data_IF_181611561382
#
_entry.id   IF_181611561382
#
_cell.length_a   1.000
_cell.length_b   1.000
_cell.length_c   1.000
_cell.angle_alpha   90.00
_cell.angle_beta   90.00
_cell.angle_gamma   90.00
#
_symmetry.space_group_name_H-M   'P 1'
#
loop_
_entity.id
_entity.type
_entity.pdbx_description
1 polymer ?
#
# COMPACT_ATOMS: atom_id res chain seq x y z
N UNK A 1 -11.48 -27.41 2.37
CA UNK A 1 -12.39 -27.22 3.27
C UNK A 1 -13.80 -26.63 2.48
N UNK A 2 -14.72 -27.49 1.84
CA UNK A 2 -15.83 -26.55 1.77
C UNK A 2 -16.90 -25.89 3.12
N UNK A 3 -16.90 -24.97 2.52
CA UNK A 3 -18.04 -24.20 2.85
C UNK A 3 -19.29 -24.41 3.57
N UNK A 4 -19.72 -24.58 4.74
CA UNK A 4 -21.47 -25.34 4.80
C UNK A 4 -21.76 -23.94 4.73
N UNK A 5 -23.04 -23.78 3.79
CA UNK A 5 -23.64 -22.25 3.39
C UNK A 5 -25.44 -22.79 3.82
N UNK A 6 -25.55 -24.50 4.36
CA UNK A 6 -27.32 -24.49 4.33
C UNK A 6 -27.37 -23.72 5.85
N UNK A 7 -26.48 -24.22 6.50
CA UNK A 7 -26.86 -23.56 8.31
C UNK A 7 -26.45 -21.79 8.69
N UNK A 8 -27.08 -21.01 8.69
CA UNK A 8 -26.79 -19.78 9.11
C UNK A 8 -26.05 -19.45 10.34
N UNK A 9 -24.87 -19.32 10.92
CA UNK A 9 -24.64 -18.93 12.31
C UNK A 9 -25.40 -17.72 12.67
N UNK A 10 -25.54 -17.87 14.10
CA UNK A 10 -26.52 -17.21 14.93
C UNK A 10 -25.32 -15.84 15.02
N UNK A 11 -24.59 -15.93 15.32
CA UNK A 11 -22.91 -15.10 15.56
C UNK A 11 -21.85 -15.35 14.76
N UNK A 12 -21.28 -13.94 14.17
CA UNK A 12 -20.21 -14.26 13.86
C UNK A 12 -19.00 -14.17 14.72
N UNK A 13 -17.13 -14.79 14.52
CA UNK A 13 -16.60 -14.79 15.67
C UNK A 13 -15.41 -13.42 14.97
N UNK A 14 -15.46 -12.76 15.90
CA UNK A 14 -14.38 -11.69 15.39
C UNK A 14 -12.79 -12.29 15.00
N UNK A 15 -11.81 -11.22 13.85
CA UNK A 15 -10.71 -11.39 13.52
C UNK A 15 -9.88 -10.47 13.48
N UNK A 16 -9.56 -10.39 14.73
CA UNK A 16 -8.43 -9.47 15.14
C UNK A 16 -7.17 -9.28 14.66
N UNK A 17 -6.82 -10.05 13.63
CA UNK A 17 -5.74 -10.76 12.59
C UNK A 17 -5.87 -9.87 11.48
N UNK A 18 -6.63 -9.33 10.74
CA UNK A 18 -7.56 -8.70 9.81
C UNK A 18 -8.03 -7.49 9.85
N UNK A 19 -9.12 -7.16 10.98
CA UNK A 19 -10.35 -5.60 11.14
C UNK A 19 -10.01 -5.46 12.71
N UNK A 20 -8.66 -6.43 12.88
CA UNK A 20 -8.41 -5.65 14.60
C UNK A 20 -7.76 -4.07 14.70
N UNK A 21 -8.13 -3.17 15.82
CA UNK A 21 -7.73 -1.65 15.95
C UNK A 21 -6.54 -1.57 15.52
N UNK A 22 -5.46 -2.27 15.67
CA UNK A 22 -4.05 -1.80 15.23
C UNK A 22 -3.87 -2.06 14.23
N UNK A 23 -4.49 -3.26 13.30
CA UNK A 23 -4.26 -3.18 11.92
C UNK A 23 -4.96 -2.37 11.21
N UNK A 24 -6.23 -1.23 11.19
CA UNK A 24 -7.20 -0.77 10.78
C UNK A 24 -6.07 0.55 11.04
N UNK A 25 -5.79 0.85 12.31
CA UNK A 25 -4.83 2.33 12.74
C UNK A 25 -3.73 2.29 12.03
N UNK A 26 -3.01 1.14 11.91
CA UNK A 26 -1.38 1.34 11.11
C UNK A 26 -1.64 1.61 9.72
N UNK A 27 -3.03 0.81 8.89
CA UNK A 27 -3.31 1.49 7.61
C UNK A 27 -3.66 2.49 7.21
N UNK A 28 -4.64 3.35 8.44
CA UNK A 28 -5.23 4.13 8.03
C UNK A 28 -4.08 5.34 8.56
N UNK A 29 -2.98 5.25 9.68
CA UNK A 29 -2.02 6.25 10.23
C UNK A 29 -1.15 6.31 8.63
N UNK A 30 -0.40 5.03 8.09
CA UNK A 30 0.35 5.21 7.35
C UNK A 30 -0.45 5.43 5.81
N UNK A 31 -1.57 5.49 5.31
CA UNK A 31 -2.20 6.25 4.50
C UNK A 31 -2.23 7.82 4.51
N UNK A 32 -2.34 8.10 6.02
CA UNK A 32 -2.40 9.77 6.18
C UNK A 32 -0.86 10.58 6.12
N UNK A 33 -0.28 9.76 6.50
CA UNK A 33 0.97 10.30 6.48
C UNK A 33 1.69 10.06 5.25
N UNK A 34 1.77 9.48 4.37
CA UNK A 34 2.35 8.78 3.32
C UNK A 34 1.30 10.29 2.31
N UNK A 35 -0.05 10.54 2.30
CA UNK A 35 -0.73 11.33 1.31
C UNK A 35 -0.61 13.03 1.87
N UNK A 36 -0.09 13.09 3.12
CA UNK A 36 0.36 14.27 3.68
C UNK A 36 1.48 14.33 2.71
N UNK A 37 2.99 13.76 3.55
CA UNK A 37 3.75 13.87 2.38
C UNK A 37 3.83 14.49 1.08
N UNK A 38 2.94 13.61 0.56
CA UNK A 38 2.69 13.65 -1.20
C UNK A 38 2.43 15.18 -1.35
N UNK A 39 1.42 15.49 -0.36
CA UNK A 39 0.82 16.47 -0.77
C UNK A 39 1.74 17.45 -0.62
N UNK A 40 2.43 17.93 0.85
CA UNK A 40 3.50 18.50 0.82
C UNK A 40 4.75 18.69 -0.02
N UNK A 41 5.10 17.22 -0.59
CA UNK A 41 5.92 17.61 -1.56
C UNK A 41 5.43 18.32 -3.15
N UNK A 42 4.56 18.15 -3.37
CA UNK A 42 3.48 18.62 -4.43
C UNK A 42 3.65 20.51 -4.26
N UNK A 43 3.11 20.53 -3.59
CA UNK A 43 2.90 21.95 -2.80
C UNK A 43 4.44 22.75 -2.82
N UNK A 44 5.26 22.19 -2.39
CA UNK A 44 6.55 22.64 -2.39
C UNK A 44 7.23 23.10 -3.60
N UNK A 45 6.82 21.81 -4.37
CA UNK A 45 7.48 22.01 -6.04
C UNK A 45 6.49 23.01 -7.04
N UNK A 46 5.38 23.51 -6.43
CA UNK A 46 4.35 24.52 -6.70
C UNK A 46 4.63 25.86 -6.36
N UNK A 47 5.04 25.85 -5.21
CA UNK A 47 5.27 26.96 -4.32
C UNK A 47 6.69 27.68 -4.95
N UNK A 48 7.56 26.92 -5.08
CA UNK A 48 9.04 27.49 -5.60
C UNK A 48 9.96 26.71 -6.09
N UNK A 49 9.96 26.42 -7.27
CA UNK A 49 11.44 25.85 -7.80
C UNK A 49 12.74 25.75 -7.68
N UNK A 50 12.54 27.14 -6.68
CA UNK A 50 14.21 27.16 -6.00
C UNK A 50 14.41 26.34 -4.73
N UNK A 51 13.55 25.62 -4.25
CA UNK A 51 13.48 25.56 -3.03
C UNK A 51 14.40 23.79 -2.90
N UNK A 52 15.50 23.76 -2.34
CA UNK A 52 15.93 22.20 -2.35
C UNK A 52 15.23 21.20 -2.06
N UNK A 53 15.01 20.17 -3.07
CA UNK A 53 14.29 18.94 -2.92
C UNK A 53 14.45 17.91 -1.50
N UNK A 54 13.41 18.13 -0.78
CA UNK A 54 13.63 17.04 0.13
C UNK A 54 13.63 15.84 0.44
N UNK A 55 15.05 15.70 0.32
CA UNK A 55 15.67 14.03 0.67
C UNK A 55 14.72 13.40 1.24
N UNK A 56 14.93 13.68 2.71
CA UNK A 56 14.24 13.17 3.69
C UNK A 56 12.83 12.42 2.99
N UNK A 57 11.83 13.44 3.13
CA UNK A 57 10.58 13.39 2.94
C UNK A 57 10.33 12.22 1.74
N UNK A 58 11.13 11.97 0.78
CA UNK A 58 10.74 11.57 -0.16
C UNK A 58 11.39 9.89 0.09
N UNK A 59 12.71 9.60 0.64
CA UNK A 59 12.94 8.16 1.02
C UNK A 59 11.75 8.09 2.05
N UNK A 60 10.89 8.96 3.24
CA UNK A 60 10.05 8.94 3.91
C UNK A 60 8.81 8.15 3.60
N UNK A 61 8.54 8.62 2.29
CA UNK A 61 7.22 8.32 1.24
C UNK A 61 7.19 7.22 0.80
N UNK A 62 8.71 7.00 0.51
CA UNK A 62 8.86 5.24 -0.24
C UNK A 62 8.93 4.16 0.26
N UNK A 63 9.66 4.37 1.92
CA UNK A 63 9.49 3.46 3.22
C UNK A 63 8.10 2.98 3.44
N UNK A 64 7.30 4.14 3.73
CA UNK A 64 5.69 3.53 4.33
C UNK A 64 5.00 3.19 3.07
N UNK A 65 5.67 3.63 2.13
CA UNK A 65 4.64 2.80 0.80
C UNK A 65 5.61 1.69 0.43
N UNK A 66 6.48 1.38 0.89
CA UNK A 66 6.98 -0.18 1.05
C UNK A 66 6.21 -1.21 2.36
N UNK A 67 6.32 -0.59 2.87
CA UNK A 67 5.72 -1.15 4.06
C UNK A 67 3.97 -1.48 4.06
N UNK A 68 3.51 -0.75 3.51
CA UNK A 68 1.49 -0.92 3.31
C UNK A 68 1.64 -1.56 2.06
N UNK A 69 2.40 -1.65 1.12
CA UNK A 69 2.32 -2.62 0.13
C UNK A 69 2.33 -4.52 0.46
N UNK A 70 3.48 -4.30 1.02
CA UNK A 70 3.46 -5.88 1.39
C UNK A 70 2.51 -6.25 2.99
N UNK A 71 2.41 -5.34 3.70
CA UNK A 71 1.38 -5.54 5.01
C UNK A 71 -0.08 -5.65 4.13
N UNK A 72 -0.43 -5.20 2.93
CA UNK A 72 -1.60 -5.18 2.13
C UNK A 72 -1.97 -6.04 1.54
N UNK A 73 -0.78 -6.73 0.57
CA UNK A 73 -1.01 -8.14 -0.01
C UNK A 73 -1.12 -8.95 0.80
N UNK A 74 -0.31 -9.21 1.45
CA UNK A 74 -0.33 -10.35 2.74
C UNK A 74 -1.95 -10.38 3.75
N UNK A 75 -2.53 -9.07 3.91
CA UNK A 75 -3.70 -9.21 4.65
C UNK A 75 -4.48 -9.86 3.20
N UNK A 76 -4.47 -9.22 2.29
CA UNK A 76 -5.45 -9.75 0.98
C UNK A 76 -4.89 -11.49 0.84
N UNK A 77 -3.80 -12.01 1.05
CA UNK A 77 -3.81 -13.58 0.98
C UNK A 77 -4.15 -14.07 2.10
N UNK A 78 -4.10 -13.75 2.84
CA UNK A 78 -4.92 -14.81 4.31
C UNK A 78 -6.34 -14.58 4.28
N UNK A 79 -7.14 -13.40 3.90
CA UNK A 79 -8.27 -13.24 3.76
C UNK A 79 -9.12 -14.18 2.65
N UNK A 80 -7.95 -14.03 1.57
CA UNK A 80 -8.60 -15.46 0.33
C UNK A 80 -8.24 -16.66 0.65
N UNK A 81 -6.72 -17.03 1.39
CA UNK A 81 -7.00 -18.44 1.96
C UNK A 81 -8.41 -18.78 2.92
N UNK A 82 -8.91 -18.06 3.66
CA UNK A 82 -10.25 -18.27 4.85
C UNK A 82 -11.17 -17.74 4.07
N UNK A 83 -11.26 -17.74 2.86
CA UNK A 83 -13.17 -18.05 1.93
C UNK A 83 -13.71 -18.79 2.31
N UNK A 84 -13.39 -19.67 2.64
CA UNK A 84 -14.27 -20.96 3.21
C UNK A 84 -15.34 -20.48 4.76
N UNK A 85 -14.61 -19.72 5.66
CA UNK A 85 -14.59 -19.41 7.26
C UNK A 85 -15.07 -18.03 6.86
N UNK A 86 -14.38 -17.33 6.48
CA UNK A 86 -14.68 -15.66 6.77
C UNK A 86 -15.99 -15.10 6.12
N UNK A 87 -16.77 -14.03 6.84
CA UNK A 87 -17.69 -13.68 6.54
C UNK A 87 -17.28 -12.69 5.47
N UNK A 88 -18.36 -12.09 4.60
CA UNK A 88 -18.45 -10.80 3.76
C UNK A 88 -18.01 -9.35 4.16
N UNK A 89 -18.69 -9.32 5.75
CA UNK A 89 -18.19 -8.10 6.29
C UNK A 89 -16.17 -8.02 6.13
N UNK A 90 -15.65 -9.18 6.66
CA UNK A 90 -13.77 -9.03 6.72
C UNK A 90 -13.58 -8.62 5.38
N UNK A 91 -14.28 -9.13 4.16
CA UNK A 91 -13.68 -9.74 3.24
C UNK A 91 -14.11 -7.81 2.70
N UNK A 92 -14.89 -6.95 2.70
CA UNK A 92 -15.72 -5.69 2.38
C UNK A 92 -14.51 -4.91 3.55
N UNK A 93 -13.73 -5.29 4.58
CA UNK A 93 -13.26 -4.02 5.19
C UNK A 93 -11.35 -4.95 4.46
N UNK A 94 -11.18 -5.73 4.17
CA UNK A 94 -10.06 -6.43 3.52
C UNK A 94 -9.77 -5.39 2.37
N UNK A 95 -10.82 -5.56 1.79
CA UNK A 95 -10.89 -4.57 -0.17
C UNK A 95 -10.53 -3.27 0.36
N UNK A 96 -11.60 -2.55 1.38
CA UNK A 96 -11.26 -1.09 1.62
C UNK A 96 -10.12 -0.74 2.15
N UNK A 97 -8.76 -1.39 2.87
CA UNK A 97 -7.55 -1.76 3.09
C UNK A 97 -6.60 -1.69 1.84
N UNK A 98 -7.55 -2.83 0.96
CA UNK A 98 -6.77 -2.67 -0.19
C UNK A 98 -6.85 -1.21 -1.06
N UNK A 99 -8.32 -0.95 -1.60
CA UNK A 99 -8.17 0.28 -2.07
C UNK A 99 -7.60 1.42 -1.09
N UNK A 100 -7.41 1.81 -0.37
CA UNK A 100 -6.84 2.39 0.38
C UNK A 100 -5.12 2.52 0.06
N UNK A 101 -4.44 1.11 0.24
CA UNK A 101 -3.18 1.07 0.05
C UNK A 101 -2.55 1.47 -1.33
N UNK A 102 -3.92 1.14 -2.73
CA UNK A 102 -3.55 1.44 -3.90
C UNK A 102 -3.72 3.45 -3.83
N UNK A 103 -4.42 3.60 -2.96
CA UNK A 103 -4.48 5.36 -2.76
C UNK A 103 -2.95 5.76 -3.03
N UNK A 104 -2.47 5.43 -1.71
CA UNK A 104 -1.03 5.82 -1.25
C UNK A 104 -0.12 5.23 -2.53
N UNK A 105 -0.09 4.30 -3.11
CA UNK A 105 0.85 3.52 -3.71
C UNK A 105 0.98 4.16 -4.86
N UNK A 106 -0.63 5.16 -6.01
CA UNK A 106 -0.74 5.86 -6.86
C UNK A 106 -0.03 6.88 -6.99
N UNK A 107 -0.57 8.40 -5.56
CA UNK A 107 -0.08 9.10 -5.28
C UNK A 107 1.42 8.86 -5.14
N UNK A 108 2.33 8.08 -4.34
CA UNK A 108 3.56 8.01 -4.29
C UNK A 108 4.00 7.42 -5.45
N UNK A 109 3.79 7.23 -6.61
CA UNK A 109 4.30 6.94 -7.65
C UNK A 109 4.00 8.64 -8.77
N UNK A 110 3.27 9.36 -8.34
CA UNK A 110 2.82 10.36 -8.94
C UNK A 110 4.16 11.87 -9.06
N UNK A 111 4.21 11.47 -7.24
CA UNK A 111 5.27 12.52 -6.35
C UNK A 111 6.22 11.64 -6.38
N UNK A 112 6.71 10.79 -7.12
CA UNK A 112 8.39 9.91 -7.04
C UNK A 112 9.04 9.89 -8.38
N UNK A 113 7.79 10.11 -9.59
CA UNK A 113 7.90 9.33 -10.67
C UNK A 113 9.90 9.78 -11.27
N UNK A 114 10.30 10.43 -10.92
CA UNK A 114 11.71 11.15 -11.06
C UNK A 114 12.58 9.99 -10.61
N UNK A 115 12.33 9.77 -9.44
CA UNK A 115 13.40 9.03 -8.64
C UNK A 115 13.09 7.60 -9.21
N UNK A 116 11.71 6.99 -9.53
CA UNK A 116 11.84 5.69 -10.25
C UNK A 116 12.16 5.62 -11.33
N UNK A 117 12.18 6.83 -11.97
CA UNK A 117 12.88 6.43 -13.69
C UNK A 117 14.44 6.24 -13.40
N UNK A 118 15.27 6.62 -12.90
CA UNK A 118 16.74 6.24 -12.42
C UNK A 118 16.98 4.88 -12.39
N UNK A 119 16.06 3.79 -11.03
CA UNK A 119 16.48 2.95 -10.42
C UNK A 119 15.00 1.91 -11.40
N UNK A 120 15.60 1.49 -12.78
CA UNK A 120 14.83 0.70 -13.52
C UNK A 120 14.56 -0.93 -12.68
N UNK A 121 15.17 -1.32 -11.73
CA UNK A 121 14.84 -2.38 -11.24
C UNK A 121 13.84 -2.29 -9.88
N UNK A 122 13.96 -1.12 -9.22
CA UNK A 122 13.13 -1.13 -8.02
C UNK A 122 11.95 -0.31 -8.92
N UNK A 123 11.55 0.30 -9.97
CA UNK A 123 10.57 0.45 -11.38
C UNK A 123 9.64 -0.58 -11.10
N UNK A 124 10.47 -1.68 -11.74
CA UNK A 124 9.61 -3.07 -12.17
C UNK A 124 9.15 -3.82 -10.64
N UNK A 125 9.94 -3.98 -9.58
CA UNK A 125 9.48 -4.24 -8.46
C UNK A 125 8.26 -3.58 -8.14
N UNK A 126 8.53 -2.71 -7.65
CA UNK A 126 7.04 -1.51 -7.04
C UNK A 126 5.75 -2.04 -8.26
N UNK A 127 6.16 -1.67 -9.55
CA UNK A 127 5.11 -1.87 -10.50
C UNK A 127 4.86 -3.47 -10.44
N UNK A 128 5.46 -4.41 -9.89
CA UNK A 128 4.94 -5.28 -9.82
C UNK A 128 3.90 -5.65 -8.83
N UNK A 129 4.37 -5.45 -7.79
CA UNK A 129 3.58 -5.64 -6.08
C UNK A 129 2.29 -4.80 -6.15
N UNK A 130 2.01 -3.41 -7.03
CA UNK A 130 1.15 -2.77 -7.11
C UNK A 130 0.45 -3.63 -8.11
N UNK A 131 0.63 -4.22 -9.32
CA UNK A 131 -0.21 -4.67 -10.04
C UNK A 131 -0.87 -6.21 -9.10
N UNK A 132 0.21 -6.73 -8.93
CA UNK A 132 -0.39 -8.05 -7.62
C UNK A 132 -1.56 -6.67 -6.59
N UNK A 133 -1.19 -6.18 -6.12
CA UNK A 133 -2.51 -5.83 -5.11
C UNK A 133 -3.53 -5.29 -6.30
N UNK A 134 -3.90 -4.96 -7.54
CA UNK A 134 -4.44 -4.20 -8.17
C UNK A 134 -5.23 -5.51 -8.44
N UNK A 135 -4.66 -6.67 -8.63
CA UNK A 135 -5.63 -8.35 -9.57
C UNK A 135 -5.89 -8.44 -7.86
N UNK A 136 -5.00 -8.62 -7.15
CA UNK A 136 -5.89 -8.96 -5.40
C UNK A 136 -7.12 -8.44 -5.19
N UNK A 137 -7.15 -7.01 -5.19
CA UNK A 137 -8.38 -6.28 -5.44
C UNK A 137 -9.22 -6.39 -6.36
N UNK A 138 -9.11 -6.47 -7.41
CA UNK A 138 -10.03 -7.20 -8.06
C UNK A 138 -10.90 -8.62 -8.37
N UNK A 139 -10.22 -8.95 -7.31
CA UNK A 139 -10.79 -10.75 -7.15
C UNK A 139 -11.70 -10.45 -5.97
N UNK A 140 -11.09 -9.63 -4.87
CA UNK A 140 -12.10 -9.14 -3.62
C UNK A 140 -13.00 -8.07 -3.92
N UNK A 141 -13.14 -7.20 -4.93
CA UNK A 141 -14.17 -6.22 -5.66
C UNK A 141 -14.95 -7.85 -6.39
N UNK A 142 -15.07 -8.73 -7.23
CA UNK A 142 -15.85 -10.01 -7.70
C UNK A 142 -16.58 -10.29 -6.53
N UNK A 143 -15.90 -10.57 -5.70
CA UNK A 143 -16.49 -11.75 -4.27
C UNK A 143 -17.68 -10.53 -3.56
N UNK A 144 -17.11 -9.30 -3.30
CA UNK A 144 -18.00 -8.06 -2.34
C UNK A 144 -19.44 -8.10 -3.99
N UNK A 145 -18.84 -7.97 -5.16
CA UNK A 145 -20.00 -7.57 -6.30
C UNK A 145 -21.52 -8.98 -6.50
N UNK A 146 -20.70 -10.27 -5.87
CA UNK A 146 -21.38 -10.79 -6.21
C UNK A 146 -22.20 -10.80 -5.08
N UNK A 147 -21.70 -10.75 -3.57
CA UNK A 147 -22.43 -10.87 -2.49
C UNK A 147 -23.58 -9.53 -2.28
N UNK A 148 -23.28 -8.72 -2.79
CA UNK A 148 -24.75 -7.31 -3.52
C UNK A 148 -25.33 -8.09 -3.93
N UNK A 149 -25.06 -8.70 -5.21
CA UNK A 149 -26.18 -9.13 -6.30
C UNK A 149 -26.72 -10.34 -5.55
N UNK A 150 -26.39 -11.55 -4.62
CA UNK A 150 -27.29 -12.63 -3.98
C UNK A 150 -27.72 -11.75 -2.79
N UNK A 151 -27.42 -10.59 -2.33
CA UNK A 151 -28.16 -9.60 -1.00
C UNK A 151 -27.42 -10.38 0.46
N UNK A 152 -26.26 -11.37 0.15
CA UNK A 152 -25.40 -11.93 1.19
C UNK A 152 -24.40 -11.34 1.90
N UNK A 153 -24.80 -9.60 1.73
CA UNK A 153 -23.48 -9.06 1.58
C UNK A 153 -23.36 -8.64 3.28
N UNK A 154 -25.07 -8.94 4.55
CA UNK A 154 -25.04 -8.56 5.36
C UNK A 154 -25.47 -10.12 6.51
N UNK A 155 -25.45 -10.95 5.77
CA UNK A 155 -25.80 -12.26 6.08
C UNK A 155 -23.83 -13.03 7.05
N UNK A 156 -24.04 -13.45 7.94
CA UNK A 156 -23.25 -14.04 8.82
C UNK A 156 -22.65 -15.33 8.19
N UNK A 157 -22.70 -15.91 7.09
CA UNK A 157 -22.61 -17.27 6.03
C UNK A 157 -21.32 -16.91 5.58
N UNK A 158 -20.25 -17.73 5.70
CA UNK A 158 -18.78 -17.77 4.90
C UNK A 158 -19.41 -17.06 3.19
N UNK A 159 -18.16 -16.22 2.99
CA UNK A 159 -17.92 -15.46 1.59
C UNK A 159 -17.99 -16.63 0.59
N UNK A 160 -17.81 -17.51 0.67
CA UNK A 160 -17.42 -19.14 0.14
C UNK A 160 -19.27 -19.18 -0.76
N UNK A 161 -20.04 -18.87 -0.06
CA UNK A 161 -21.61 -19.13 -0.18
C UNK A 161 -22.28 -18.29 -1.34
N UNK A 162 -21.15 -17.56 -1.90
CA UNK A 162 -21.98 -16.41 -2.63
C UNK A 162 -22.13 -17.09 -4.12
N UNK A 163 -20.84 -18.19 -4.42
CA UNK A 163 -21.42 -19.65 -5.07
C UNK A 163 -22.22 -21.04 -4.98
N UNK A 164 -22.57 -20.51 -4.09
CA UNK A 164 -23.27 -21.82 -3.45
C UNK A 164 -24.44 -22.14 -4.10
N UNK A 165 -25.41 -23.43 -4.79
CA UNK A 165 -26.95 -23.15 -4.92
C UNK A 165 -27.24 -23.41 -3.79
N UNK A 166 -26.91 -23.85 -2.59
CA UNK A 166 -27.40 -24.35 -1.40
C UNK A 166 -27.64 -23.23 -0.43
N UNK A 167 -28.12 -21.92 -0.90
CA UNK A 167 -27.98 -20.86 0.48
C UNK A 167 -29.57 -20.75 0.59
N UNK A 168 -29.96 -20.80 1.85
CA UNK A 168 -31.17 -20.58 2.10
C UNK A 168 -31.53 -19.02 2.19
N UNK A 169 -32.90 -19.26 1.49
CA UNK A 169 -33.92 -18.12 0.96
C UNK A 169 -33.91 -16.83 2.22
N UNK A 170 -33.74 -17.25 3.44
CA UNK A 170 -33.91 -16.37 4.84
C UNK A 170 -32.44 -15.68 4.91
N UNK A 171 -31.22 -16.18 4.52
CA UNK A 171 -29.82 -15.63 4.37
C UNK A 171 -29.92 -14.37 3.50
N UNK A 172 -30.43 -14.79 2.32
CA UNK A 172 -30.78 -13.81 1.50
C UNK A 172 -31.73 -12.87 1.20
N UNK A 173 -31.30 -11.58 2.52
CA UNK A 173 -32.28 -10.69 2.63
C UNK A 173 -32.80 -10.00 1.45
N UNK A 174 -33.75 -10.59 0.47
CA UNK A 174 -34.38 -9.15 -0.56
C UNK A 174 -34.74 -7.77 0.40
N UNK A 175 -33.75 -6.88 0.19
CA UNK A 175 -33.74 -5.67 0.62
C UNK A 175 -34.65 -5.16 0.15
N UNK A 176 -35.45 -5.34 0.54
CA UNK A 176 -37.10 -4.43 -0.42
C UNK A 176 -37.27 -2.78 0.50
N UNK A 177 -36.11 -2.15 -0.15
CA UNK A 177 -35.60 -0.82 -0.15
C UNK A 177 -34.74 -0.71 -1.22
N UNK A 178 -34.93 -0.46 -2.47
CA UNK A 178 -34.22 1.29 -2.77
C UNK A 178 -32.78 0.98 -3.11
N UNK A 179 -31.91 0.62 -2.95
CA UNK A 179 -30.30 0.66 -3.12
C UNK A 179 -29.51 -0.45 -3.41
N UNK A 180 -29.92 -1.32 -3.77
CA UNK A 180 -28.87 -2.33 -4.35
C UNK A 180 -28.21 -2.09 -5.32
N UNK A 181 -29.34 -1.39 -6.48
CA UNK A 181 -28.79 -1.24 -7.45
C UNK A 181 -27.61 -0.16 -7.82
N UNK A 182 -27.36 0.81 -6.28
CA UNK A 182 -26.76 1.69 -5.96
C UNK A 182 -24.90 1.51 -5.86
N UNK A 183 -25.11 0.13 -4.52
CA UNK A 183 -24.21 -0.63 -4.52
C UNK A 183 -23.91 -1.08 -5.43
N UNK A 184 -24.21 -1.84 -6.24
CA UNK A 184 -23.94 -2.31 -7.26
C UNK A 184 -23.15 -2.39 -8.47
N UNK A 185 -23.71 -0.87 -8.71
CA UNK A 185 -22.94 -0.08 -9.98
C UNK A 185 -21.54 0.80 -8.88
N UNK A 186 -22.16 0.96 -8.27
CA UNK A 186 -21.13 1.70 -7.20
C UNK A 186 -19.38 0.71 -7.28
N UNK A 187 -20.07 -0.56 -7.08
CA UNK A 187 -19.03 -1.53 -6.32
C UNK A 187 -18.48 -1.98 -8.00
N UNK A 188 -18.62 -1.95 -8.75
CA UNK A 188 -18.14 -2.01 -10.59
C UNK A 188 -17.60 -0.67 -10.65
N UNK A 189 -18.09 0.59 -10.47
CA UNK A 189 -17.35 2.18 -10.53
C UNK A 189 -16.11 1.77 -9.69
N UNK A 190 -16.36 1.29 -8.26
CA UNK A 190 -14.89 1.39 -8.19
C UNK A 190 -13.84 0.18 -8.65
N UNK A 191 -14.46 -0.80 -8.82
CA UNK A 191 -13.17 -1.99 -9.39
C UNK A 191 -13.03 -1.11 -10.97
N UNK A 192 -13.97 -0.63 -11.68
CA UNK A 192 -13.24 -0.16 -12.58
C UNK A 192 -12.10 1.13 -12.46
N UNK A 193 -12.45 1.72 -11.70
CA UNK A 193 -12.15 3.18 -11.89
C UNK A 193 -10.34 2.88 -11.31
N UNK A 194 -10.59 1.53 -10.34
CA UNK A 194 -9.18 1.45 -10.19
C UNK A 194 -8.10 0.62 -10.71
N UNK A 195 -8.63 -0.16 -11.79
CA UNK A 195 -8.17 -0.50 -13.01
C UNK A 195 -7.41 0.29 -14.26
N UNK A 196 -8.46 1.63 -14.06
CA UNK A 196 -8.15 2.97 -15.05
C UNK A 196 -7.03 3.93 -14.46
N UNK A 197 -7.17 3.71 -12.85
CA UNK A 197 -6.06 5.00 -12.28
C UNK A 197 -5.11 4.51 -12.28
N UNK A 198 -5.01 2.79 -12.25
CA UNK A 198 -3.85 2.30 -12.57
C UNK A 198 -3.09 2.03 -13.59
N UNK A 199 -3.82 1.76 -14.50
CA UNK A 199 -3.18 1.99 -16.29
C UNK A 199 -2.66 3.80 -16.37
N UNK A 200 -3.29 4.49 -16.02
CA UNK A 200 -3.00 6.19 -16.19
C UNK A 200 -1.92 6.49 -15.44
N UNK A 201 -1.56 5.87 -14.12
CA UNK A 201 -0.14 5.85 -12.98
C UNK A 201 1.00 5.29 -14.20
N UNK A 202 0.86 4.25 -14.83
CA UNK A 202 1.60 2.98 -15.42
C UNK A 202 2.04 3.99 -16.24
N UNK A 203 1.01 4.30 -17.26
CA UNK A 203 1.19 5.54 -18.41
C UNK A 203 2.01 6.38 -18.49
N UNK A 204 1.98 7.29 -17.13
CA UNK A 204 2.20 8.50 -16.67
C UNK A 204 3.43 8.06 -16.62
N UNK A 205 3.57 7.36 -15.62
CA UNK A 205 5.10 6.65 -15.35
C UNK A 205 6.45 6.33 -16.37
N UNK A 206 5.61 5.92 -17.50
CA UNK A 206 6.54 5.34 -18.98
C UNK A 206 6.82 6.71 -19.87
N UNK A 207 6.05 7.63 -19.91
CA UNK A 207 5.87 8.56 -20.90
C UNK A 207 7.05 9.67 -20.68
N UNK A 208 7.46 9.77 -21.84
CA UNK A 208 8.88 10.51 -21.87
C UNK A 208 9.29 11.79 -21.83
N UNK A 209 7.63 12.84 -22.13
CA UNK A 209 7.17 14.68 -22.01
C UNK A 209 6.06 14.50 -21.68
N UNK A 210 6.10 15.40 -20.51
CA UNK A 210 4.44 15.47 -20.31
C UNK A 210 4.71 17.30 -19.93
N UNK A 211 3.90 17.59 -20.69
CA UNK A 211 3.99 19.22 -20.39
C UNK A 211 3.03 19.75 -19.23
N UNK A 212 2.07 19.07 -18.99
CA UNK A 212 0.84 19.00 -18.35
C UNK A 212 1.29 18.69 -17.08
N UNK A 213 2.80 18.13 -16.49
CA UNK A 213 2.71 17.11 -15.25
C UNK A 213 2.50 17.36 -13.98
N UNK A 214 2.43 18.67 -13.60
CA UNK A 214 1.99 19.44 -12.45
C UNK A 214 0.61 19.47 -12.03
N UNK A 215 -0.06 19.72 -13.22
CA UNK A 215 -1.72 19.06 -13.12
C UNK A 215 -1.89 18.19 -12.94
N UNK A 216 -1.32 16.95 -13.86
CA UNK A 216 -1.50 15.28 -13.40
C UNK A 216 -1.52 15.33 -12.42
N UNK A 217 0.07 15.53 -11.52
CA UNK A 217 0.19 15.51 -10.10
C UNK A 217 -0.95 16.01 -8.86
N UNK A 218 -1.21 16.96 -9.11
CA UNK A 218 -2.46 17.66 -8.75
C UNK A 218 -3.63 17.07 -8.10
N UNK A 219 -4.33 16.73 -9.84
CA UNK A 219 -5.71 16.00 -9.88
C UNK A 219 -5.49 14.78 -9.17
N UNK A 220 -4.46 14.23 -9.90
CA UNK A 220 -4.17 12.50 -9.31
C UNK A 220 -4.32 12.85 -7.86
N UNK A 221 -3.46 13.71 -6.64
CA UNK A 221 -3.41 13.98 -5.73
C UNK A 221 -4.73 14.16 -4.60
N UNK A 222 -5.59 14.88 -5.40
CA UNK A 222 -6.62 15.05 -5.34
C UNK A 222 -7.69 13.78 -5.24
N UNK A 223 -7.42 13.37 -6.15
CA UNK A 223 -8.48 11.85 -6.41
C UNK A 223 -8.05 11.34 -5.53
N UNK A 224 -6.77 10.88 -5.55
CA UNK A 224 -6.29 9.93 -4.34
C UNK A 224 -6.78 9.88 -2.70
N UNK A 225 -6.56 11.01 -3.00
CA UNK A 225 -6.74 11.71 -1.30
C UNK A 225 -8.29 11.81 -1.02
N UNK A 226 -9.40 11.70 -2.19
CA UNK A 226 -10.74 11.52 -1.90
C UNK A 226 -11.09 10.03 -2.03
N UNK A 227 -10.45 9.40 -2.50
CA UNK A 227 -10.82 8.10 -2.63
C UNK A 227 -10.19 7.38 -0.95
N UNK A 228 -9.22 7.41 -0.70
CA UNK A 228 -8.71 7.40 0.33
C UNK A 228 -9.46 7.82 1.78
N UNK A 229 -10.22 9.01 1.39
CA UNK A 229 -10.88 9.47 2.58
C UNK A 229 -12.50 9.00 2.61
N UNK A 230 -12.74 8.43 1.68
CA UNK A 230 -13.80 7.44 1.09
C UNK A 230 -14.07 6.19 1.91
N UNK A 231 -12.66 5.68 1.51
CA UNK A 231 -12.37 4.08 1.93
C UNK A 231 -12.37 4.36 3.66
N UNK A 232 -11.68 5.13 4.42
CA UNK A 232 -11.42 5.55 5.81
C UNK A 232 -12.68 5.43 6.14
N UNK A 233 -13.32 6.56 6.00
CA UNK A 233 -14.84 6.98 6.36
C UNK A 233 -15.44 5.28 6.42
N UNK A 234 -15.56 4.89 5.58
CA UNK A 234 -16.42 3.78 5.81
C UNK A 234 -15.82 2.24 5.98
N UNK A 235 -14.33 2.29 6.61
CA UNK A 235 -13.89 1.28 7.38
C UNK A 235 -14.13 1.89 9.01
N UNK A 236 -14.11 2.86 9.54
CA UNK A 236 -14.60 3.86 10.59
C UNK A 236 -15.59 3.18 10.68
N UNK A 237 -16.66 3.62 10.40
CA UNK A 237 -18.42 3.31 10.38
C UNK A 237 -18.68 1.98 9.99
N UNK A 238 -17.69 0.65 9.77
CA UNK A 238 -18.64 -0.60 9.58
C UNK A 238 -17.38 -1.38 10.34
N UNK A 239 -16.25 -1.27 10.75
CA UNK A 239 -15.56 -1.79 11.63
C UNK A 239 -15.73 -1.69 13.08
N UNK A 240 -16.32 -2.95 14.00
CA UNK A 240 -16.45 -3.17 15.17
C UNK A 240 -15.24 -2.53 15.95
N UNK A 241 -13.99 -1.96 15.30
CA UNK A 241 -13.01 -2.04 16.31
C UNK A 241 -13.06 -0.32 16.21
N UNK A 242 -13.92 0.18 15.72
CA UNK A 242 -14.49 1.37 15.56
C UNK A 242 -16.12 2.23 15.72
N UNK A 243 -16.67 1.20 15.10
CA UNK A 243 -17.94 1.65 15.04
C UNK A 243 -19.02 0.17 15.36
N UNK A 244 -20.32 0.32 14.86
CA UNK A 244 -20.97 -0.75 15.51
C UNK A 244 -20.88 -2.22 13.64
N UNK A 245 -20.85 -3.36 13.66
CA UNK A 245 -20.80 -3.97 12.68
C UNK A 245 -21.94 -4.37 11.72
N UNK A 246 -22.54 -4.73 10.81
CA UNK A 246 -23.70 -5.11 9.79
C UNK A 246 -24.12 -6.21 10.78
N UNK A 247 -22.94 -7.18 10.84
CA UNK A 247 -23.34 -8.37 11.93
C UNK A 247 -23.58 -8.29 13.00
N UNK A 248 -24.01 -9.56 13.56
CA UNK A 248 -24.11 -9.58 14.87
C UNK A 248 -22.86 -10.74 15.59
N UNK A 249 -21.87 -9.77 16.06
CA UNK A 249 -20.82 -10.52 16.50
C UNK A 249 -20.77 -11.51 17.99
N UNK A 250 -19.63 -12.47 17.90
CA UNK A 250 -20.00 -13.00 19.49
C UNK A 250 -19.21 -12.56 20.39
N UNK A 251 -18.19 -11.46 19.78
CA UNK A 251 -16.92 -11.25 20.76
C UNK A 251 -16.77 -10.23 20.38
N UNK A 252 -15.84 -9.20 21.26
CA UNK A 252 -15.46 -7.73 20.92
C UNK A 252 -14.10 -8.10 20.51
N UNK A 253 -13.36 -9.03 19.73
CA UNK A 253 -11.90 -9.35 19.93
C UNK A 253 -11.55 -8.44 18.94
N UNK A 254 -12.17 -7.60 17.69
CA UNK A 254 -11.47 -6.52 17.11
C UNK A 254 -11.12 -5.63 17.31
N UNK A 255 -12.05 -4.99 19.16
CA UNK A 255 -11.85 -3.90 19.70
C UNK A 255 -10.62 -4.15 20.63
N UNK A 256 -10.54 -5.52 21.08
CA UNK A 256 -9.42 -5.24 22.09
C UNK A 256 -7.76 -5.55 21.03
N UNK A 257 -7.00 -4.72 22.05
CA UNK A 257 -5.40 -5.09 21.91
C UNK A 257 -4.59 -6.17 21.84
N UNK A 258 -4.37 -6.89 20.64
CA UNK A 258 -3.32 -7.93 20.99
C UNK A 258 -1.93 -7.95 20.34
N UNK A 259 -1.10 -8.66 20.63
CA UNK A 259 0.22 -8.37 20.10
C UNK A 259 0.29 -8.22 18.69
N UNK A 260 -0.23 -8.74 17.80
CA UNK A 260 -0.40 -8.86 16.42
C UNK A 260 -0.78 -7.45 15.69
N UNK A 261 -1.40 -6.68 16.61
CA UNK A 261 -2.14 -5.25 16.91
C UNK A 261 -1.31 -4.37 17.40
N UNK A 262 -0.45 -4.32 18.19
CA UNK A 262 0.49 -3.57 18.34
C UNK A 262 1.65 -3.77 17.73
N UNK A 263 2.14 -5.22 17.23
CA UNK A 263 3.38 -5.12 16.35
C UNK A 263 2.75 -4.42 14.94
N UNK A 264 1.42 -4.20 14.55
CA UNK A 264 1.39 -3.50 13.25
C UNK A 264 1.52 -2.04 13.41
N UNK A 265 1.04 -1.84 14.61
CA UNK A 265 1.58 -0.11 14.53
C UNK A 265 2.75 0.00 15.11
N UNK A 266 3.24 -0.76 15.73
CA UNK A 266 5.16 -0.56 15.63
C UNK A 266 5.83 -0.69 14.37
N UNK A 267 5.22 -1.39 13.26
CA UNK A 267 5.81 -1.56 12.15
C UNK A 267 5.89 0.24 11.97
N UNK A 268 4.99 1.29 12.20
CA UNK A 268 5.55 2.28 11.42
C UNK A 268 6.14 3.25 12.20
N UNK A 269 6.94 2.38 12.85
CA UNK A 269 8.61 3.58 13.88
C UNK A 269 9.62 2.76 12.99
N UNK A 270 9.67 2.20 11.88
CA UNK A 270 10.52 1.53 11.14
C UNK A 270 11.10 2.92 10.12
N UNK A 271 10.18 2.87 9.25
CA UNK A 271 10.54 4.60 8.32
C UNK A 271 11.31 5.59 8.99
N UNK A 272 10.83 5.60 10.12
CA UNK A 272 11.32 6.85 11.05
C UNK A 272 12.83 6.47 11.70
N UNK A 273 12.80 5.50 12.14
CA UNK A 273 14.12 4.51 12.35
C UNK A 273 15.09 4.96 11.68
N UNK A 274 14.77 4.87 9.92
CA UNK A 274 15.92 4.82 9.10
C UNK A 274 15.83 6.44 8.60
N UNK A 275 15.07 7.36 9.00
CA UNK A 275 15.05 8.59 9.24
C UNK A 275 16.10 9.44 10.29
N UNK A 276 16.17 8.74 10.96
CA UNK A 276 17.08 8.68 11.75
C UNK A 276 18.43 8.61 12.08
N UNK A 277 18.97 7.44 11.26
CA UNK A 277 19.93 6.87 11.12
C UNK A 277 20.63 7.54 9.70
N UNK A 278 19.51 8.35 9.04
CA UNK A 278 19.99 9.16 7.62
C UNK A 278 20.41 10.71 8.09
N UNK A 279 19.67 11.26 9.57
CA UNK A 279 19.70 12.25 9.78
C UNK A 279 21.27 12.45 11.13
N UNK A 280 21.86 11.14 11.41
CA UNK A 280 22.83 10.85 12.51
C UNK A 280 24.33 10.90 10.92
N UNK A 281 23.44 10.47 9.21
CA UNK A 281 24.91 10.24 8.55
C UNK A 281 25.40 9.05 8.59
N UNK A 282 24.91 7.92 9.32
CA UNK A 282 25.02 6.74 8.86
C UNK A 282 24.50 6.38 7.65
N UNK A 283 23.41 6.67 7.05
CA UNK A 283 23.01 6.04 5.76
C UNK A 283 22.92 7.73 5.27
N UNK A 284 24.19 7.57 3.76
CA UNK A 284 24.07 8.19 3.00
C UNK A 284 23.22 8.35 1.39
N UNK A 285 22.79 9.12 1.34
CA UNK A 285 21.78 9.20 0.09
C UNK A 285 22.20 10.09 -0.98
N UNK A 286 21.19 9.48 -2.54
CA UNK A 286 22.44 10.40 -3.67
C UNK A 286 21.11 11.61 -3.21
N UNK A 287 21.18 12.60 -4.12
CA UNK A 287 20.58 13.25 -3.97
C UNK A 287 19.21 13.39 -5.03
N UNK A 288 17.96 13.92 -5.14
CA UNK A 288 16.88 13.34 -6.23
C UNK A 288 17.55 14.31 -6.97
N UNK A 289 17.14 13.52 -8.08
CA UNK A 289 16.97 14.10 -9.58
C UNK A 289 16.28 15.59 -9.84
N UNK A 290 17.10 16.67 -10.19
CA UNK A 290 16.70 17.80 -10.64
C UNK A 290 15.55 17.94 -12.12
N UNK A 291 14.22 18.72 -12.12
CA UNK A 291 13.24 18.58 -13.18
C UNK A 291 14.00 19.14 -13.90
N UNK A 292 15.32 19.97 -13.94
CA UNK A 292 15.42 20.95 -14.87
C UNK A 292 16.78 20.42 -15.99
N UNK A 293 17.42 19.33 -15.25
CA UNK A 293 18.36 18.45 -16.21
C UNK A 293 17.72 17.52 -17.20
N UNK A 294 18.13 17.62 -18.74
CA UNK A 294 18.08 16.82 -19.81
C UNK A 294 17.99 15.49 -19.72
N UNK A 295 17.75 14.72 -19.97
CA UNK A 295 18.24 13.13 -19.46
C UNK A 295 19.21 12.62 -20.35
N UNK A 296 20.26 13.40 -20.35
CA UNK A 296 21.64 12.53 -20.96
C UNK A 296 21.72 10.92 -20.16
N UNK A 297 21.62 10.03 -21.13
CA UNK A 297 20.72 8.53 -21.02
C UNK A 297 22.20 8.19 -20.25
N UNK A 298 23.43 8.31 -19.53
CA UNK A 298 24.50 7.88 -19.15
C UNK A 298 24.95 7.75 -17.64
N UNK A 299 24.42 8.84 -17.07
CA UNK A 299 24.72 8.84 -15.78
C UNK A 299 23.74 7.53 -15.01
N UNK A 300 24.23 6.25 -15.66
CA UNK A 300 24.19 5.17 -14.93
C UNK A 300 24.98 4.88 -13.60
N UNK A 301 24.03 4.38 -12.72
CA UNK A 301 24.38 4.20 -11.12
C UNK A 301 26.09 3.24 -11.42
N UNK A 302 26.95 3.57 -11.80
CA UNK A 302 28.23 3.32 -12.09
C UNK A 302 29.46 4.57 -12.17
N UNK A 303 28.68 5.71 -12.09
CA UNK A 303 29.47 7.18 -12.38
C UNK A 303 30.46 7.68 -10.90
N UNK A 304 29.94 6.24 -9.58
CA UNK A 304 30.49 6.75 -8.55
C UNK A 304 32.17 5.71 -8.17
N UNK A 305 32.43 5.02 -9.29
CA UNK A 305 33.49 4.83 -8.92
C UNK A 305 34.50 5.97 -8.43
N UNK A 306 34.47 7.12 -8.92
CA UNK A 306 35.16 8.12 -8.49
C UNK A 306 34.65 9.11 -7.35
N UNK A 307 33.88 8.69 -6.87
CA UNK A 307 33.50 9.29 -5.07
C UNK A 307 34.30 8.29 -3.94
N UNK A 308 34.89 7.61 -4.20
CA UNK A 308 35.68 7.35 -3.41
C UNK A 308 37.51 7.41 -3.62
N UNK A 309 37.22 8.29 -4.73
CA UNK A 309 38.65 8.57 -4.69
C UNK A 309 38.93 10.04 -5.28
N UNK A 310 38.34 11.26 -4.10
CA UNK A 310 39.13 12.05 -4.26
C UNK A 310 38.93 13.05 -2.95
N UNK A 311 39.65 12.67 -2.31
CA UNK A 311 40.46 13.64 -0.98
C UNK A 311 41.67 14.26 -1.32
N UNK A 312 41.47 15.41 -2.26
CA UNK A 312 43.02 16.42 -2.04
C UNK A 312 44.12 16.11 -0.50
N UNK A 313 44.72 15.23 -0.13
CA UNK A 313 45.86 15.32 0.74
C UNK A 313 45.39 14.14 1.72
N UNK A 314 45.79 12.94 1.97
CA UNK A 314 45.61 12.00 3.75
C UNK A 314 46.04 10.91 3.22
N UNK A 315 46.96 10.47 3.93
CA UNK A 315 47.57 8.85 3.73
C UNK A 315 46.66 7.84 4.04
N UNK A 316 46.89 6.83 3.35
CA UNK A 316 46.73 5.38 2.86
C UNK A 316 45.98 5.20 4.72
N UNK A 317 44.72 4.52 4.83
CA UNK A 317 44.46 3.65 6.10
C UNK A 317 43.48 2.75 5.90
N UNK A 318 43.62 1.63 5.46
CA UNK A 318 42.95 -0.13 5.35
C UNK A 318 41.53 0.45 5.02
N UNK A 319 41.41 -0.79 4.01
CA UNK A 319 39.63 -1.08 4.31
C UNK A 319 39.84 -2.74 5.32
N UNK A 320 39.13 -2.43 5.97
CA UNK A 320 38.49 -3.44 7.37
C UNK A 320 38.32 -4.64 6.05
N UNK A 321 38.92 -5.45 6.22
CA UNK A 321 38.26 -7.02 5.34
C UNK A 321 37.11 -7.72 6.17
N UNK A 322 36.26 -8.15 5.29
CA UNK A 322 34.77 -8.94 5.43
C UNK A 322 34.99 -9.74 6.80
N UNK A 323 34.58 -10.34 8.02
CA UNK A 323 34.42 -11.05 9.06
C UNK A 323 34.33 -12.65 8.58
N UNK A 324 34.27 -12.92 7.74
CA UNK A 324 33.60 -14.09 7.37
C UNK A 324 34.52 -15.08 6.11
N UNK A 325 35.37 -13.92 5.39
CA UNK A 325 36.23 -14.75 4.80
C UNK A 325 37.73 -13.60 3.74
N UNK A 326 38.48 -13.82 4.69
CA UNK A 326 39.87 -13.45 4.02
C UNK A 326 41.25 -12.78 4.86
N UNK A 327 41.84 -13.91 5.81
CA UNK A 327 43.50 -12.89 6.08
C UNK A 327 44.34 -12.74 4.41
N UNK A 328 44.43 -11.95 5.04
CA UNK A 328 45.81 -11.42 3.75
C UNK A 328 47.05 -11.57 4.46
N UNK A 329 47.40 -13.15 4.22
CA UNK A 329 48.91 -13.59 4.56
C UNK A 329 49.38 -14.25 3.00
N UNK A 330 49.95 -13.71 2.51
CA UNK A 330 51.02 -13.43 1.84
C UNK A 330 51.03 -13.29 0.45
N UNK A 331 52.30 -11.70 0.97
CA UNK A 331 53.44 -11.39 -0.31
C UNK A 331 54.00 -12.14 -0.63
N UNK A 332 53.72 -12.45 -2.14
CA UNK A 332 54.90 -12.96 -3.23
C UNK A 332 55.94 -12.17 -3.51
N UNK A 333 56.72 -11.92 -3.24
CA UNK A 333 57.53 -10.85 -3.85
C UNK A 333 58.14 -11.52 -4.90
N UNK A 334 58.50 -11.08 -6.12
CA UNK A 334 58.85 -11.65 -7.18
C UNK A 334 60.13 -10.46 -7.73
N UNK A 335 61.34 -11.06 -7.42
CA UNK A 335 62.81 -9.94 -8.28
C UNK A 335 62.45 -9.26 -9.40
#
# INVERSE_FOLDING_TARGET
MAANCSSIPEHVSSDAGVAGIGVLLSFIATAAIALTISATLILQEMRSSAIKPSILRRKLLNAYSDQQILTGIGIQSVGLAKTSTMVPYHFFIIWMLSLLSMAVHNATLLVLVHDFRRDWVLRWLRQLLMFCNLVLSCVYGIFVLRGVQTGLSDSTLPIACVWSPDVPPEATHSATGGNIGAAYVGTIAVIAGNVVIFGLATWYLHARTQRFYRIIQLVGLVLMTASAVGATARVVIMAQAFGEPPVPMRDEGERAWSFGSLLSVGMLLLPLVSVVEILRGEIRCAPPVDDDDRPDDKSALLGDANELESRPGGNRISFQPNPFWGSQTNLFIRK
#
